data_IF_034316036365
#
_entry.id   IF_034316036365
#
_cell.length_a   1.000
_cell.length_b   1.000
_cell.length_c   1.000
_cell.angle_alpha   90.00
_cell.angle_beta   90.00
_cell.angle_gamma   90.00
#
_symmetry.space_group_name_H-M   'P 1'
#
loop_
_entity.id
_entity.type
_entity.pdbx_description
1 polymer ?
#
# COMPACT_ATOMS: atom_id res chain seq x y z
N UNK A 1 -6.21 11.20 -26.58
CA UNK A 1 -5.88 12.76 -25.66
C UNK A 1 -4.73 13.08 -25.25
N UNK A 2 -4.23 13.89 -26.03
CA UNK A 2 -2.57 14.28 -25.29
C UNK A 2 -2.92 14.74 -24.01
N UNK A 3 -2.89 14.27 -23.04
CA UNK A 3 -3.10 15.02 -21.42
C UNK A 3 -1.80 16.01 -21.29
N UNK A 4 -2.39 16.90 -21.05
CA UNK A 4 -1.45 18.14 -20.68
C UNK A 4 -0.53 17.85 -19.52
N UNK A 5 0.80 17.75 -19.38
CA UNK A 5 1.95 17.58 -18.60
C UNK A 5 1.84 17.62 -16.94
N UNK A 6 1.17 19.14 -17.10
CA UNK A 6 1.28 19.48 -15.90
C UNK A 6 -0.24 18.54 -14.95
N UNK A 7 -1.04 18.65 -16.14
CA UNK A 7 -2.25 17.84 -15.36
C UNK A 7 -1.99 16.36 -14.96
N UNK A 8 -1.58 15.53 -15.50
CA UNK A 8 -0.41 14.32 -15.71
C UNK A 8 0.15 14.19 -14.32
N UNK A 9 0.71 15.46 -13.98
CA UNK A 9 1.80 15.63 -12.83
C UNK A 9 0.80 15.47 -11.49
N UNK A 10 -0.40 15.97 -11.41
CA UNK A 10 -1.38 16.62 -10.43
C UNK A 10 -2.20 15.54 -10.26
N UNK A 11 -2.51 14.66 -11.34
CA UNK A 11 -3.15 13.91 -10.80
C UNK A 11 -2.20 12.55 -10.03
N UNK A 12 -0.87 12.16 -10.31
CA UNK A 12 0.13 11.47 -9.66
C UNK A 12 0.54 11.98 -8.18
N UNK A 13 0.58 13.72 -8.51
CA UNK A 13 0.68 13.46 -6.84
C UNK A 13 -0.45 13.28 -6.04
N UNK A 14 -1.66 13.74 -6.33
CA UNK A 14 -3.10 13.36 -5.81
C UNK A 14 -3.08 11.96 -4.98
N UNK A 15 -2.36 10.90 -5.99
CA UNK A 15 -3.09 9.36 -5.74
C UNK A 15 -1.81 9.51 -4.94
N UNK A 16 -0.58 9.55 -4.99
CA UNK A 16 1.01 9.56 -4.13
C UNK A 16 0.37 9.99 -2.51
N UNK A 17 -0.56 11.23 -2.42
CA UNK A 17 -0.53 11.88 -1.26
C UNK A 17 -2.19 10.94 -0.78
N UNK A 18 -3.05 10.23 -1.53
CA UNK A 18 -4.12 9.68 -0.89
C UNK A 18 -3.46 8.32 -0.64
N UNK A 19 -2.02 7.28 -1.38
CA UNK A 19 -1.81 6.39 -0.68
C UNK A 19 -0.85 6.54 0.89
N UNK A 20 -0.24 8.05 0.63
CA UNK A 20 0.36 8.25 2.13
C UNK A 20 -0.49 8.31 3.45
N UNK A 21 -1.84 8.75 3.30
CA UNK A 21 -2.61 8.91 4.02
C UNK A 21 -3.00 7.57 4.31
N UNK A 22 -3.44 6.70 3.34
CA UNK A 22 -3.83 5.59 3.31
C UNK A 22 -2.64 4.90 4.68
N UNK A 23 -1.35 4.57 3.81
CA UNK A 23 -0.51 3.67 4.88
C UNK A 23 -0.30 4.50 5.95
N UNK A 24 0.46 5.73 6.28
CA UNK A 24 0.19 6.23 7.68
C UNK A 24 -1.05 5.82 8.29
N UNK A 25 -2.27 6.01 8.27
CA UNK A 25 -3.30 5.57 9.11
C UNK A 25 -3.36 3.78 9.15
N UNK A 26 -2.80 3.40 8.40
CA UNK A 26 -2.94 1.61 8.14
C UNK A 26 -1.85 1.52 9.33
N UNK A 27 -0.89 1.82 9.47
CA UNK A 27 0.49 1.58 10.35
C UNK A 27 0.38 2.21 11.48
N UNK A 28 0.01 3.15 11.82
CA UNK A 28 -0.46 3.79 13.13
C UNK A 28 -1.76 3.10 13.66
N UNK A 29 -2.83 2.82 13.21
CA UNK A 29 -3.58 2.04 14.23
C UNK A 29 -3.50 0.55 14.11
N UNK A 30 -2.21 0.10 13.55
CA UNK A 30 -1.90 -1.46 14.07
C UNK A 30 -0.92 -1.24 15.21
N UNK A 31 -0.31 -0.40 15.27
CA UNK A 31 1.01 -0.09 16.09
C UNK A 31 0.19 0.64 17.60
N UNK A 32 -0.72 1.54 17.61
CA UNK A 32 -1.32 2.07 18.58
C UNK A 32 -1.95 0.67 18.96
N UNK A 33 -2.96 -0.66 18.52
CA UNK A 33 -3.50 -1.65 19.02
C UNK A 33 -2.21 -2.89 18.93
N UNK A 34 -1.52 -2.74 18.38
CA UNK A 34 -0.60 -3.68 18.26
C UNK A 34 -0.65 -5.14 19.07
N UNK A 35 -1.46 -5.55 20.37
CA UNK A 35 -1.12 -6.90 20.48
C UNK A 35 -2.83 -7.61 20.37
N UNK A 36 -3.52 -6.41 19.96
CA UNK A 36 -4.94 -7.30 19.62
C UNK A 36 -4.39 -7.71 17.85
N UNK A 37 -3.72 -6.68 17.24
CA UNK A 37 -3.32 -6.83 15.61
C UNK A 37 -2.11 -8.14 15.76
N UNK A 38 -1.00 -7.93 16.49
CA UNK A 38 -0.40 -9.58 16.82
C UNK A 38 -1.76 -11.06 17.01
N UNK A 39 -2.24 -11.13 18.16
CA UNK A 39 -3.34 -11.85 18.54
C UNK A 39 -4.00 -12.34 17.08
N UNK A 40 -4.89 -11.26 16.34
CA UNK A 40 -5.34 -11.19 14.89
C UNK A 40 -4.58 -12.11 14.15
N UNK A 41 -3.27 -11.61 13.85
CA UNK A 41 -2.29 -12.43 13.27
C UNK A 41 -2.60 -14.10 13.45
N UNK A 42 -2.15 -13.66 14.72
CA UNK A 42 -1.71 -15.37 14.99
C UNK A 42 -2.87 -16.36 15.21
N UNK A 43 -4.67 -15.96 15.01
CA UNK A 43 -5.20 -16.56 14.93
C UNK A 43 -6.17 -16.96 13.17
N UNK A 44 -5.33 -16.36 11.83
CA UNK A 44 -4.98 -16.25 11.05
C UNK A 44 -3.91 -17.33 9.96
N UNK A 45 -5.02 -18.65 9.91
CA UNK A 45 -4.16 -19.91 9.66
C UNK A 45 -2.97 -19.61 8.64
N UNK A 46 -3.24 -18.86 7.67
CA UNK A 46 -1.63 -18.66 7.05
C UNK A 46 -0.47 -18.02 7.31
N UNK A 47 -0.58 -17.33 8.22
CA UNK A 47 0.32 -16.18 9.04
C UNK A 47 0.32 -16.44 10.46
N UNK A 48 -0.49 -17.24 10.99
CA UNK A 48 0.38 -17.65 12.32
C UNK A 48 1.30 -18.04 12.51
N UNK A 49 2.12 -18.88 11.90
CA UNK A 49 3.37 -19.42 12.01
C UNK A 49 4.59 -18.12 12.01
N UNK A 50 4.13 -16.74 11.30
CA UNK A 50 4.86 -15.72 11.36
C UNK A 50 4.11 -14.60 11.96
N UNK A 51 3.11 -14.45 13.55
CA UNK A 51 2.51 -14.01 14.08
C UNK A 51 3.63 -13.30 15.04
N UNK A 52 5.07 -13.84 15.42
CA UNK A 52 5.90 -13.13 15.79
C UNK A 52 6.62 -12.01 15.30
N UNK A 53 6.88 -11.90 13.90
CA UNK A 53 7.20 -10.58 13.46
C UNK A 53 6.70 -9.76 12.68
N UNK A 54 5.57 -10.32 11.38
CA UNK A 54 5.04 -9.72 10.81
C UNK A 54 4.10 -8.85 11.32
N UNK A 55 4.06 -8.39 12.77
CA UNK A 55 2.65 -7.61 13.36
C UNK A 55 3.89 -5.93 13.58
N UNK A 56 5.38 -6.12 13.46
CA UNK A 56 6.63 -5.53 13.68
C UNK A 56 6.85 -5.24 11.95
N UNK A 57 6.76 -6.23 11.22
CA UNK A 57 7.41 -5.88 9.61
C UNK A 57 6.19 -5.14 8.82
N UNK A 58 5.22 -5.45 8.98
CA UNK A 58 4.11 -4.68 7.83
C UNK A 58 4.22 -3.51 8.52
N UNK A 59 3.68 -2.89 9.35
CA UNK A 59 3.79 -0.99 10.03
C UNK A 59 4.42 -0.82 9.25
N UNK A 60 5.84 -1.41 9.40
CA UNK A 60 7.39 -0.50 9.14
C UNK A 60 7.51 -0.90 7.78
N UNK A 61 7.10 -1.50 7.00
CA UNK A 61 7.02 -1.47 5.37
C UNK A 61 5.69 -0.69 5.01
N UNK A 62 4.66 -0.66 5.83
CA UNK A 62 3.70 0.46 5.20
C UNK A 62 4.28 2.26 5.18
N UNK A 63 5.34 2.77 6.46
CA UNK A 63 5.73 3.55 6.75
C UNK A 63 6.94 4.01 5.56
N UNK A 64 7.69 3.07 5.38
CA UNK A 64 8.37 2.99 4.24
C UNK A 64 7.83 3.48 3.03
N UNK A 65 7.17 2.89 2.53
CA UNK A 65 6.30 3.24 1.81
C UNK A 65 5.90 4.53 1.29
N UNK A 66 4.80 5.12 2.61
CA UNK A 66 4.79 6.13 2.72
C UNK A 66 5.46 7.34 2.56
N UNK A 67 6.55 7.29 2.86
CA UNK A 67 8.25 8.15 2.85
C UNK A 67 8.40 7.96 1.68
N UNK A 68 8.63 7.03 0.58
CA UNK A 68 9.24 6.75 -0.63
C UNK A 68 8.20 7.32 -1.38
N UNK A 69 6.46 7.83 -0.92
CA UNK A 69 6.00 8.16 -2.31
C UNK A 69 6.05 9.75 -1.56
N UNK A 70 6.48 10.18 -0.69
CA UNK A 70 6.55 11.89 -0.36
C UNK A 70 7.41 12.25 -1.35
N UNK A 71 8.80 11.64 -1.30
CA UNK A 71 9.89 11.78 -2.42
C UNK A 71 9.74 11.98 -3.59
N UNK A 72 9.94 12.77 -4.44
CA UNK A 72 9.49 13.04 -5.86
C UNK A 72 10.21 11.91 -6.85
N UNK A 73 11.95 11.96 -6.34
CA UNK A 73 12.76 10.85 -7.10
C UNK A 73 12.48 9.15 -6.85
N UNK A 74 11.93 9.28 -5.95
CA UNK A 74 11.40 7.69 -5.24
C UNK A 74 10.18 7.16 -5.70
N UNK A 75 9.64 8.40 -6.29
CA UNK A 75 7.74 8.43 -6.35
C UNK A 75 7.63 6.89 -7.19
N UNK A 76 8.13 6.47 -8.11
CA UNK A 76 7.86 5.44 -9.05
C UNK A 76 8.01 4.59 -8.28
N UNK A 77 9.22 3.86 -7.42
CA UNK A 77 9.78 2.97 -6.39
C UNK A 77 8.72 2.72 -5.70
N UNK A 78 8.11 4.24 -4.85
CA UNK A 78 7.14 4.03 -3.92
C UNK A 78 5.78 3.51 -4.35
N UNK A 79 5.08 3.82 -5.65
CA UNK A 79 4.53 3.13 -6.15
C UNK A 79 4.05 1.98 -6.94
N UNK A 80 5.16 1.28 -7.03
CA UNK A 80 5.41 -0.09 -7.38
C UNK A 80 5.03 -0.85 -6.02
N UNK A 81 5.99 -0.28 -4.74
CA UNK A 81 5.70 -1.19 -3.93
C UNK A 81 4.31 -0.61 -2.67
N UNK A 82 4.00 0.30 -3.18
CA UNK A 82 1.97 0.30 -2.93
C UNK A 82 1.46 -0.81 -3.32
N UNK A 83 1.54 -0.35 -5.05
CA UNK A 83 0.78 -1.76 -5.72
C UNK A 83 1.16 -3.20 -5.53
N UNK A 84 2.07 -3.38 -5.02
CA UNK A 84 2.81 -4.99 -4.82
C UNK A 84 2.30 -5.23 -3.52
N UNK A 85 2.33 -4.61 -2.27
CA UNK A 85 1.69 -4.65 -1.33
C UNK A 85 -0.04 -4.67 -1.28
N UNK A 86 -0.43 -3.93 -1.91
CA UNK A 86 -2.12 -3.96 -2.22
C UNK A 86 -2.19 -5.21 -2.90
N UNK A 87 -1.42 -5.53 -3.92
CA UNK A 87 -1.69 -6.99 -3.95
C UNK A 87 -1.31 -8.02 -3.44
N UNK A 88 -0.57 -8.11 -2.60
CA UNK A 88 -0.01 -9.08 -1.84
C UNK A 88 -1.59 -9.19 -0.95
N UNK A 89 -2.39 -8.47 -0.37
CA UNK A 89 -2.96 -7.87 0.90
C UNK A 89 -4.16 -8.43 -0.05
N UNK A 90 -4.69 -8.20 -1.23
CA UNK A 90 -5.64 -8.92 -1.77
C UNK A 90 -5.68 -10.25 -2.08
N UNK A 91 -4.46 -10.86 -3.04
CA UNK A 91 -3.79 -12.38 -2.82
C UNK A 91 -4.16 -13.21 -1.39
N UNK A 92 -4.04 -12.41 -0.20
CA UNK A 92 -4.06 -13.05 1.01
C UNK A 92 -5.44 -13.01 1.66
N UNK A 93 -6.42 -11.95 1.42
CA UNK A 93 -7.98 -11.73 1.86
C UNK A 93 -8.72 -13.21 1.08
N UNK A 94 -8.49 -12.94 -0.32
CA UNK A 94 -8.96 -13.76 -1.16
C UNK A 94 -8.72 -15.18 -1.25
N UNK A 95 -7.25 -15.70 -0.53
CA UNK A 95 -7.62 -17.11 -0.26
C UNK A 95 -8.13 -17.54 1.11
N UNK A 96 -7.67 -16.44 1.98
CA UNK A 96 -8.47 -16.31 3.30
C UNK A 96 -9.95 -16.66 3.09
N UNK A 97 -10.59 -16.05 2.02
CA UNK A 97 -12.26 -16.21 2.23
C UNK A 97 -12.70 -17.49 1.56
N UNK A 98 -11.87 -18.00 0.44
CA UNK A 98 -12.21 -19.14 -0.13
C UNK A 98 -11.69 -20.38 0.08
N UNK A 99 -10.55 -20.52 0.75
CA UNK A 99 -9.43 -22.04 1.19
C UNK A 99 -9.62 -22.01 2.65
N UNK A 100 -9.85 -20.87 3.62
CA UNK A 100 -10.00 -20.99 4.77
C UNK A 100 -11.16 -21.45 5.44
N UNK A 101 -11.11 -22.26 6.98
CA UNK A 101 -12.10 -22.88 7.35
C UNK A 101 -12.54 -21.81 8.65
N UNK A 102 -12.04 -20.57 8.52
CA UNK A 102 -12.30 -20.02 9.73
C UNK A 102 -11.84 -18.39 9.18
N UNK A 103 -12.80 -16.97 9.39
CA UNK A 103 -12.38 -16.05 8.91
C UNK A 103 -12.01 -15.27 10.49
N UNK A 104 -10.94 -14.58 10.71
CA UNK A 104 -11.19 -13.70 11.99
C UNK A 104 -11.40 -12.52 11.97
N UNK A 105 -11.56 -11.63 12.98
CA UNK A 105 -11.98 -10.46 13.09
C UNK A 105 -11.12 -9.55 11.90
N UNK A 106 -11.22 -8.37 11.36
CA UNK A 106 -10.64 -7.55 10.98
C UNK A 106 -9.78 -6.33 11.95
N UNK A 107 -8.37 -6.15 11.64
CA UNK A 107 -8.12 -5.53 12.35
C UNK A 107 -7.04 -4.43 11.53
N UNK A 108 -7.67 -2.60 12.08
CA UNK A 108 -7.20 -1.64 10.87
C UNK A 108 -7.73 -0.52 11.62
N UNK A 109 -7.95 -0.18 12.82
CA UNK A 109 -8.88 1.16 12.56
C UNK A 109 -10.71 1.55 12.40
N UNK A 110 -10.50 1.96 11.01
CA UNK A 110 -11.85 2.14 10.55
C UNK A 110 -11.93 1.12 10.04
N UNK A 111 -10.60 0.62 9.26
CA UNK A 111 -10.90 -0.34 8.34
C UNK A 111 -11.15 -1.68 8.97
N UNK A 112 -11.38 -1.96 10.27
CA UNK A 112 -11.86 -3.13 11.28
C UNK A 112 -13.41 -3.43 10.95
N UNK A 113 -13.41 -2.25 10.42
CA UNK A 113 -15.40 -1.96 10.28
C UNK A 113 -16.41 -2.33 8.92
N UNK A 114 -15.00 -2.68 8.19
CA UNK A 114 -15.39 -3.15 6.73
C UNK A 114 -15.40 -4.45 6.78
N UNK A 115 -16.39 -5.10 5.82
CA UNK A 115 -16.76 -6.65 5.97
C UNK A 115 -15.17 -7.12 4.97
N UNK A 116 -14.81 -8.46 4.84
CA UNK A 116 -13.76 -8.84 4.55
C UNK A 116 -13.68 -8.46 2.52
N UNK A 117 -15.16 -8.48 2.35
CA UNK A 117 -15.00 -8.31 0.61
C UNK A 117 -15.44 -6.95 0.10
N UNK A 118 -15.69 -5.99 1.21
CA UNK A 118 -15.38 -4.46 0.92
C UNK A 118 -13.79 -4.55 1.27
N UNK A 119 -13.36 -4.88 1.81
CA UNK A 119 -11.70 -4.59 2.09
C UNK A 119 -11.04 -4.84 0.96
N UNK A 120 -11.34 -6.38 -0.18
CA UNK A 120 -11.06 -6.70 -1.25
C UNK A 120 -11.51 -5.99 -2.26
N UNK A 121 -12.62 -5.19 -2.66
CA UNK A 121 -13.15 -4.12 -3.15
C UNK A 121 -11.92 -3.18 -3.23
N UNK A 122 -12.03 -2.55 -2.27
CA UNK A 122 -11.13 -1.27 -1.40
C UNK A 122 -9.66 -1.83 -2.37
N UNK A 123 -9.05 -2.74 -1.93
CA UNK A 123 -7.72 -3.20 -2.37
C UNK A 123 -7.63 -2.84 -4.02
N UNK A 124 -8.81 -3.47 -4.39
CA UNK A 124 -8.63 -3.60 -6.17
C UNK A 124 -9.13 -2.05 -6.81
N UNK A 125 -9.37 -1.29 -5.94
CA UNK A 125 -9.26 0.22 -6.41
C UNK A 125 -8.41 0.99 -6.72
N UNK A 126 -7.56 0.59 -5.19
CA UNK A 126 -6.27 0.99 -5.12
C UNK A 126 -5.38 0.59 -6.15
N UNK A 127 -4.65 -0.62 -6.11
CA UNK A 127 -4.23 -1.13 -7.45
C UNK A 127 -4.60 -0.67 -8.90
N UNK A 128 -6.00 -0.53 -8.92
CA UNK A 128 -5.99 0.11 -10.19
C UNK A 128 -5.51 1.59 -10.22
N UNK A 129 -5.47 2.41 -8.87
CA UNK A 129 -5.39 3.94 -9.04
C UNK A 129 -3.92 3.68 -8.91
N UNK A 130 -2.87 3.07 -8.52
CA UNK A 130 -1.65 3.06 -8.58
C UNK A 130 -1.17 3.02 -10.02
N UNK A 131 -1.73 1.43 -10.83
CA UNK A 131 -1.59 1.13 -11.98
C UNK A 131 -1.87 2.64 -12.84
N UNK A 132 -2.66 3.59 -12.81
CA UNK A 132 -3.12 4.33 -13.61
C UNK A 132 -1.86 5.71 -13.01
N UNK A 133 -1.22 5.82 -12.02
CA UNK A 133 -0.33 6.69 -12.00
C UNK A 133 0.68 6.49 -12.32
N UNK A 134 1.19 4.42 -12.26
CA UNK A 134 2.12 4.58 -12.73
C UNK A 134 2.31 4.75 -14.26
N UNK A 135 1.28 4.70 -14.94
CA UNK A 135 1.02 4.82 -16.41
C UNK A 135 1.27 6.06 -16.79
N UNK A 136 0.83 6.94 -15.92
CA UNK A 136 0.51 8.40 -16.00
C UNK A 136 1.98 9.16 -15.95
N UNK A 137 2.80 8.46 -14.74
CA UNK A 137 3.82 8.70 -14.84
C UNK A 137 5.45 8.93 -15.66
N UNK A 138 5.64 10.27 -16.33
CA UNK A 138 6.32 9.86 -17.56
C UNK A 138 8.14 9.07 -17.45
N UNK A 139 8.42 8.76 -18.45
CA UNK A 139 10.23 7.87 -17.80
C UNK A 139 10.78 8.56 -17.48
N UNK A 140 10.44 10.24 -17.30
CA UNK A 140 11.85 11.02 -17.26
C UNK A 140 12.50 11.38 -16.28
N UNK A 141 12.95 10.20 -15.59
CA UNK A 141 14.07 10.74 -14.41
C UNK A 141 14.91 11.75 -15.56
N UNK A 142 14.61 12.89 -14.50
CA UNK A 142 16.02 13.75 -14.69
C UNK A 142 17.57 12.87 -14.35
N UNK A 143 17.93 12.70 -15.31
CA UNK A 143 19.19 12.05 -15.04
C UNK A 143 19.56 13.70 -15.90
N UNK A 144 20.62 14.46 -14.33
CA UNK A 144 20.88 15.26 -14.55
C UNK A 144 21.61 15.53 -15.01
N UNK A 145 22.10 15.17 -16.68
CA UNK A 145 23.58 15.02 -17.03
C UNK A 145 24.30 16.61 -16.94
N UNK A 146 24.57 17.53 -15.72
CA UNK A 146 24.89 18.11 -15.87
C UNK A 146 26.64 18.19 -16.97
N UNK A 147 26.38 18.71 -17.71
CA UNK A 147 27.53 18.26 -18.84
C UNK A 147 28.65 19.16 -18.10
N UNK A 148 29.79 17.65 -18.15
CA UNK A 148 31.13 18.27 -17.63
C UNK A 148 31.35 19.17 -18.93
N UNK A 149 31.80 20.37 -19.11
CA UNK A 149 32.32 21.63 -20.14
C UNK A 149 33.81 21.37 -19.32
N UNK A 150 35.11 20.14 -19.47
CA UNK A 150 36.09 20.98 -19.36
C UNK A 150 36.76 21.63 -20.80
#
# INVERSE_FOLDING_TARGET
>A
MKFNTQTRNNIVSIICTIYVVLFTYAATSKLLDFENFRIQLGQSPLVSAYASWIPIALPTFEFIIAILLLLPKLRLIGLFAAYSLMAMFTVYIYILLNFSAFVPCSCGGILENMTWNQHLVFNICFIILAGIAILLMPNNLPVNHKTIKL
#
